data_IF_364431950122
#
_entry.id   IF_364431950122
#
_cell.length_a   1.000
_cell.length_b   1.000
_cell.length_c   1.000
_cell.angle_alpha   90.00
_cell.angle_beta   90.00
_cell.angle_gamma   90.00
#
_symmetry.space_group_name_H-M   'P 1'
#
loop_
_entity.id
_entity.type
_entity.pdbx_description
1 polymer ?
#
# COMPACT_ATOMS: atom_id res chain seq x y z
N UNK A 1 -51.41 -6.58 3.31
CA UNK A 1 -50.56 -5.91 2.60
C UNK A 1 -49.03 -5.57 3.52
N UNK A 2 -48.26 -6.44 3.31
CA UNK A 2 -47.30 -6.55 4.34
C UNK A 2 -46.27 -5.29 3.92
N UNK A 3 -45.84 -4.06 4.69
CA UNK A 3 -45.28 -3.59 4.95
C UNK A 3 -43.43 -4.51 5.03
N UNK A 4 -42.60 -4.58 3.48
CA UNK A 4 -41.25 -5.00 3.58
C UNK A 4 -40.41 -4.55 4.42
N UNK A 5 -39.69 -4.53 5.52
CA UNK A 5 -38.90 -3.64 6.19
C UNK A 5 -37.65 -3.56 5.24
N UNK A 6 -37.30 -1.70 5.50
CA UNK A 6 -35.97 -1.62 4.49
C UNK A 6 -34.68 -1.88 4.88
N UNK A 7 -34.68 -2.46 6.30
CA UNK A 7 -33.42 -2.72 6.89
C UNK A 7 -32.99 -3.75 6.73
N UNK A 8 -33.32 -4.68 5.52
CA UNK A 8 -32.79 -5.68 5.41
C UNK A 8 -32.12 -5.29 4.04
N UNK A 9 -31.28 -4.48 3.33
CA UNK A 9 -30.60 -3.85 2.35
C UNK A 9 -29.12 -3.60 2.98
N UNK A 10 -29.28 -3.52 4.43
CA UNK A 10 -27.85 -2.93 4.51
C UNK A 10 -26.71 -3.76 5.30
N UNK A 11 -27.11 -5.02 5.69
CA UNK A 11 -26.39 -5.85 6.59
C UNK A 11 -25.25 -7.43 5.61
N UNK A 12 -25.17 -7.06 4.03
CA UNK A 12 -24.96 -7.78 3.45
C UNK A 12 -23.54 -7.76 2.62
N UNK A 13 -22.97 -6.56 3.75
CA UNK A 13 -21.71 -5.56 2.90
C UNK A 13 -20.18 -6.34 3.63
N UNK A 14 -20.22 -6.85 5.16
CA UNK A 14 -19.07 -6.86 5.50
C UNK A 14 -18.17 -7.98 5.31
N UNK A 15 -18.20 -9.12 4.30
CA UNK A 15 -17.26 -10.44 4.49
C UNK A 15 -17.44 -10.54 2.94
N UNK A 16 -17.22 -9.31 1.68
CA UNK A 16 -16.72 -9.84 0.32
C UNK A 16 -15.90 -9.53 -0.20
N UNK A 17 -14.72 -9.78 -0.12
CA UNK A 17 -13.46 -10.00 -0.28
C UNK A 17 -13.27 -8.86 -1.63
N UNK A 18 -12.61 -7.94 -1.12
CA UNK A 18 -12.43 -6.73 -2.22
C UNK A 18 -11.80 -7.51 -3.56
N UNK A 19 -11.80 -7.04 -4.78
CA UNK A 19 -11.51 -7.66 -5.68
C UNK A 19 -11.61 -6.80 -6.83
N UNK A 20 -10.45 -7.49 -7.97
CA UNK A 20 -10.51 -6.35 -9.52
C UNK A 20 -11.79 -6.15 -9.58
N UNK A 21 -11.92 -4.99 -10.10
CA UNK A 21 -13.22 -4.94 -10.80
C UNK A 21 -14.48 -4.00 -9.78
N UNK A 22 -13.92 -4.21 -8.56
CA UNK A 22 -14.71 -3.34 -7.32
C UNK A 22 -14.21 -1.74 -7.02
N UNK A 23 -14.84 -1.27 -6.30
CA UNK A 23 -14.77 0.45 -6.37
C UNK A 23 -13.40 0.00 -5.05
N UNK A 24 -12.33 0.65 -5.10
CA UNK A 24 -11.56 0.87 -4.08
C UNK A 24 -11.85 1.99 -3.09
N UNK A 25 -11.72 1.38 -1.90
CA UNK A 25 -12.10 1.89 -0.56
C UNK A 25 -11.79 3.70 -0.43
N UNK A 26 -11.97 4.57 -0.13
CA UNK A 26 -11.72 5.85 -0.23
C UNK A 26 -11.70 6.44 1.52
N UNK A 27 -10.78 6.54 1.81
CA UNK A 27 -9.71 6.57 2.92
C UNK A 27 -9.30 8.09 2.89
N UNK A 28 -9.33 8.98 4.16
CA UNK A 28 -8.34 10.28 4.58
C UNK A 28 -6.79 9.90 5.26
N UNK A 29 -6.04 10.07 5.26
CA UNK A 29 -5.13 9.97 5.63
C UNK A 29 -3.80 11.46 5.91
N UNK A 30 -2.98 11.36 6.50
CA UNK A 30 -2.00 12.43 6.84
C UNK A 30 -1.12 12.13 5.15
N UNK A 31 -0.57 13.15 4.91
CA UNK A 31 0.73 13.00 4.25
C UNK A 31 1.71 13.02 5.36
N UNK A 32 3.24 13.41 4.18
CA UNK A 32 4.15 13.65 5.00
C UNK A 32 4.16 14.74 5.48
N UNK A 33 3.50 15.84 5.38
CA UNK A 33 3.27 17.06 6.06
C UNK A 33 2.02 17.59 6.96
N UNK A 34 1.63 16.29 7.38
CA UNK A 34 0.39 15.98 7.99
C UNK A 34 -0.60 17.08 7.33
N UNK A 35 -0.38 16.98 6.68
CA UNK A 35 -1.65 17.47 5.76
C UNK A 35 -3.20 16.16 5.44
N UNK A 36 -4.40 16.25 5.87
CA UNK A 36 -5.07 15.44 4.99
C UNK A 36 -5.24 15.06 3.86
N UNK A 37 -5.18 14.01 3.23
CA UNK A 37 -5.34 13.94 1.81
C UNK A 37 -6.17 12.47 1.96
N UNK A 38 -7.03 12.87 1.05
CA UNK A 38 -8.08 11.49 0.83
C UNK A 38 -7.86 11.03 -0.39
N UNK A 39 -8.08 9.68 -0.80
CA UNK A 39 -7.39 8.97 -1.69
C UNK A 39 -8.15 9.04 -3.12
N UNK A 40 -9.44 9.30 -3.39
CA UNK A 40 -10.07 9.45 -4.48
C UNK A 40 -10.19 10.66 -4.94
N UNK A 41 -8.93 11.87 -4.16
CA UNK A 41 -8.28 12.90 -5.16
C UNK A 41 -7.52 12.70 -5.95
N UNK A 42 -6.32 11.89 -5.21
CA UNK A 42 -5.19 11.43 -5.91
C UNK A 42 -5.54 11.30 -7.20
N UNK A 43 -6.74 9.89 -7.01
CA UNK A 43 -7.07 9.06 -8.36
C UNK A 43 -7.73 10.03 -9.31
N UNK A 44 -8.69 10.93 -8.93
CA UNK A 44 -9.56 11.55 -10.00
C UNK A 44 -8.28 12.30 -10.84
N UNK A 45 -7.45 12.57 -10.84
CA UNK A 45 -6.21 13.31 -11.16
C UNK A 45 -5.99 12.37 -12.56
N UNK A 46 -5.50 11.31 -11.87
CA UNK A 46 -4.79 10.08 -12.63
C UNK A 46 -5.05 8.33 -11.82
N UNK A 47 -4.50 7.69 -12.74
CA UNK A 47 -4.53 6.37 -12.29
C UNK A 47 -3.71 6.10 -11.51
N UNK A 48 -3.90 5.73 -10.03
CA UNK A 48 -2.72 5.67 -9.17
C UNK A 48 -2.38 3.84 -8.52
N UNK A 49 -1.27 3.94 -8.42
CA UNK A 49 -0.08 2.44 -8.40
C UNK A 49 0.18 2.62 -6.93
N UNK A 50 -1.16 2.32 -5.88
CA UNK A 50 -1.10 2.57 -4.30
C UNK A 50 -0.54 1.16 -3.61
N UNK A 51 0.84 1.18 -2.95
CA UNK A 51 1.64 0.92 -2.64
C UNK A 51 1.58 0.63 -0.86
N UNK A 52 1.43 -0.62 -0.51
CA UNK A 52 1.61 -0.28 1.30
C UNK A 52 3.61 -1.40 1.62
N UNK A 53 3.39 -0.45 2.22
CA UNK A 53 4.71 -1.02 3.22
C UNK A 53 4.91 -0.58 4.72
N UNK A 54 5.14 -1.72 5.46
CA UNK A 54 5.28 -1.79 6.98
C UNK A 54 5.60 -0.43 7.59
N UNK A 55 6.52 -0.14 7.22
CA UNK A 55 7.50 1.29 7.90
C UNK A 55 8.37 1.21 7.55
N UNK A 56 9.27 2.63 7.82
CA UNK A 56 10.59 3.24 7.59
C UNK A 56 11.68 2.40 7.92
N UNK A 57 11.51 1.71 9.17
CA UNK A 57 12.59 1.05 9.64
C UNK A 57 12.80 -0.22 9.15
N UNK A 58 11.96 -0.81 8.61
CA UNK A 58 11.75 -2.53 7.57
C UNK A 58 12.47 -2.24 6.47
N UNK A 59 13.49 -3.03 6.41
CA UNK A 59 14.41 -3.00 5.10
C UNK A 59 14.18 -3.51 3.86
N UNK A 60 13.10 -4.55 3.97
CA UNK A 60 12.46 -4.87 3.10
C UNK A 60 11.35 -3.75 2.21
N UNK A 61 10.65 -3.05 2.93
CA UNK A 61 10.01 -2.00 2.95
C UNK A 61 10.61 -1.22 2.04
N UNK A 62 12.19 -0.38 2.57
CA UNK A 62 12.90 0.33 1.99
C UNK A 62 13.35 -0.30 0.19
N UNK A 63 13.86 -1.89 0.86
CA UNK A 63 13.84 -2.04 -1.17
C UNK A 63 12.67 -1.78 -2.27
N UNK A 64 11.46 -2.19 -1.17
CA UNK A 64 10.16 -1.93 -2.39
C UNK A 64 9.96 -0.43 -2.62
N UNK A 65 10.33 0.26 -1.81
CA UNK A 65 10.06 1.64 -1.92
C UNK A 65 11.06 2.44 -3.02
N UNK A 66 12.16 1.68 -3.05
CA UNK A 66 13.18 2.44 -3.89
C UNK A 66 12.81 1.65 -5.27
N UNK A 67 12.36 0.55 -5.13
CA UNK A 67 12.29 -0.25 -6.35
C UNK A 67 11.39 0.51 -7.58
N UNK A 68 10.24 0.97 -6.58
CA UNK A 68 9.06 2.07 -6.69
C UNK A 68 9.68 3.46 -7.12
N UNK A 69 10.82 4.39 -6.63
CA UNK A 69 11.47 5.14 -7.33
C UNK A 69 11.69 4.91 -8.25
N UNK A 70 12.57 3.85 -8.59
CA UNK A 70 13.34 3.44 -9.83
C UNK A 70 12.67 3.65 -11.08
N UNK A 71 11.32 3.03 -11.02
CA UNK A 71 10.07 2.75 -11.95
C UNK A 71 9.20 3.70 -12.38
N UNK A 72 9.41 4.93 -11.62
CA UNK A 72 8.26 5.90 -11.26
C UNK A 72 8.14 7.20 -12.71
N UNK A 73 9.25 7.10 -13.60
CA UNK A 73 9.29 7.76 -15.07
C UNK A 73 8.38 6.60 -16.01
N UNK A 74 8.77 5.19 -15.70
CA UNK A 74 7.59 4.82 -16.30
C UNK A 74 6.54 4.60 -16.22
N UNK A 75 5.68 4.55 -15.08
CA UNK A 75 4.71 4.63 -14.42
C UNK A 75 3.95 6.10 -14.84
N UNK A 76 4.91 7.32 -14.38
CA UNK A 76 4.76 8.36 -14.83
C UNK A 76 4.13 8.60 -16.69
N UNK A 77 4.85 7.60 -17.26
CA UNK A 77 4.48 7.39 -18.88
C UNK A 77 3.50 6.95 -19.17
N UNK A 78 3.26 6.21 -18.70
CA UNK A 78 1.74 5.16 -18.25
C UNK A 78 0.77 5.85 -18.42
N UNK A 79 0.91 7.54 -18.00
CA UNK A 79 -0.37 7.84 -17.41
C UNK A 79 -0.31 8.05 -15.75
N UNK A 80 0.06 7.01 -14.89
CA UNK A 80 -0.22 7.49 -13.53
C UNK A 80 1.05 7.49 -12.57
N UNK A 81 0.50 7.69 -11.46
CA UNK A 81 1.13 8.05 -10.21
C UNK A 81 1.34 6.69 -8.98
N UNK A 82 2.56 7.24 -8.33
CA UNK A 82 2.76 6.32 -7.01
C UNK A 82 2.32 6.85 -5.85
N UNK A 83 1.61 6.02 -4.77
CA UNK A 83 1.01 6.83 -3.59
C UNK A 83 1.95 5.72 -2.80
N UNK A 84 2.53 6.11 -2.16
CA UNK A 84 3.26 5.15 -0.95
C UNK A 84 2.59 5.45 0.35
N UNK A 85 1.83 4.22 1.64
CA UNK A 85 1.28 4.02 2.56
C UNK A 85 2.01 3.66 3.50
N UNK A 86 2.28 3.96 4.19
CA UNK A 86 3.35 3.51 5.74
C UNK A 86 2.16 3.44 7.10
N UNK A 87 2.35 2.60 8.17
CA UNK A 87 1.91 2.27 9.11
C UNK A 87 3.14 3.55 10.59
N UNK A 88 4.54 4.39 9.66
CA UNK A 88 4.57 5.53 10.57
C UNK A 88 3.52 6.60 11.06
N UNK A 89 3.97 7.19 11.56
CA UNK A 89 3.91 8.67 11.98
C UNK A 89 4.27 10.12 10.40
N UNK A 90 3.24 10.70 10.58
CA UNK A 90 3.89 11.80 9.53
C UNK A 90 4.75 12.59 9.46
N UNK A 91 5.36 12.79 10.82
CA UNK A 91 7.33 13.35 11.02
C UNK A 91 7.99 12.25 10.18
N UNK A 92 8.06 10.82 10.84
CA UNK A 92 9.04 9.95 10.53
C UNK A 92 8.19 9.25 8.76
N UNK A 93 7.32 9.59 8.63
CA UNK A 93 7.07 9.47 7.07
C UNK A 93 8.30 10.52 6.08
N UNK A 94 7.81 11.99 6.55
CA UNK A 94 8.45 12.92 6.21
C UNK A 94 10.20 13.23 5.98
N UNK A 95 11.04 12.36 7.33
CA UNK A 95 12.39 12.42 7.18
C UNK A 95 12.38 10.92 6.60
N UNK A 96 11.30 10.19 6.05
CA UNK A 96 12.03 8.47 5.04
C UNK A 96 11.98 9.35 4.09
N UNK A 97 10.79 9.99 3.51
CA UNK A 97 10.71 10.33 2.19
C UNK A 97 11.58 11.44 1.93
N UNK A 98 12.53 12.14 2.65
CA UNK A 98 13.55 13.07 2.54
C UNK A 98 14.67 12.72 2.30
N UNK A 99 14.93 11.29 3.36
CA UNK A 99 16.38 10.50 3.49
C UNK A 99 16.35 9.73 1.56
N UNK A 100 15.21 9.44 1.30
CA UNK A 100 15.29 8.54 0.10
C UNK A 100 14.81 9.40 -1.00
N UNK A 101 14.78 10.42 -1.51
CA UNK A 101 14.15 11.40 -2.21
C UNK A 101 13.44 10.47 -3.34
N UNK A 102 12.38 10.50 -2.12
CA UNK A 102 10.91 9.58 -2.78
C UNK A 102 10.24 10.74 -3.73
N UNK A 103 10.30 10.63 -5.05
CA UNK A 103 9.76 11.70 -5.47
C UNK A 103 7.82 12.06 -5.68
N UNK A 104 6.66 10.88 -5.30
CA UNK A 104 5.62 10.54 -5.23
C UNK A 104 5.20 10.87 -4.15
N UNK A 105 3.57 10.73 -3.93
CA UNK A 105 2.48 11.32 -2.50
C UNK A 105 3.21 9.95 -1.46
N UNK A 106 3.58 10.31 -0.47
CA UNK A 106 3.50 9.26 1.10
C UNK A 106 2.67 9.87 1.90
N UNK A 107 1.63 8.61 2.19
CA UNK A 107 0.63 8.97 3.39
C UNK A 107 1.20 8.15 4.51
N UNK A 108 0.96 8.53 6.01
CA UNK A 108 0.77 7.92 6.92
C UNK A 108 -0.78 7.32 7.67
N UNK A 109 -0.65 6.26 8.05
CA UNK A 109 -1.40 5.08 7.96
C UNK A 109 -1.06 4.58 9.77
N UNK A 110 -0.97 5.34 10.43
CA UNK A 110 -0.43 4.79 12.03
C UNK A 110 -1.95 4.26 12.58
N UNK A 111 -2.56 4.14 12.32
CA UNK A 111 -4.13 3.25 12.90
C UNK A 111 -4.44 2.14 12.05
N UNK A 112 -3.30 2.00 10.99
CA UNK A 112 -3.83 1.31 9.95
C UNK A 112 -5.42 0.91 9.50
N UNK A 113 -6.09 2.38 8.89
CA UNK A 113 -7.77 2.41 8.78
C UNK A 113 -6.99 1.84 7.13
N UNK A 114 -6.44 2.36 6.34
CA UNK A 114 -6.31 1.84 4.78
C UNK A 114 -6.04 0.31 4.68
N UNK A 115 -5.05 -0.15 5.77
CA UNK A 115 -4.77 -1.62 5.27
C UNK A 115 -5.77 -2.35 6.06
N UNK A 116 -7.01 -2.10 6.34
CA UNK A 116 -7.74 -3.12 6.95
C UNK A 116 -8.71 -3.11 5.78
N UNK A 117 -8.99 -1.65 5.11
CA UNK A 117 -10.20 -1.15 4.00
C UNK A 117 -9.86 -1.67 2.55
N UNK A 118 -8.74 -2.16 2.37
CA UNK A 118 -7.49 -2.36 1.41
C UNK A 118 -7.83 -4.11 1.94
N UNK A 119 -7.99 -4.34 3.16
CA UNK A 119 -8.02 -5.84 3.35
C UNK A 119 -6.13 -6.17 2.79
N UNK A 120 -5.29 -5.04 3.43
CA UNK A 120 -3.89 -6.12 3.66
C UNK A 120 -3.70 -7.38 4.22
N UNK A 121 -3.03 -8.12 4.37
CA UNK A 121 -2.90 -9.58 4.95
C UNK A 121 -2.42 -9.26 6.63
N UNK A 122 -2.40 -10.38 7.14
CA UNK A 122 -1.74 -10.21 8.77
C UNK A 122 -1.16 -11.12 8.55
N UNK A 123 0.11 -11.24 8.30
CA UNK A 123 1.32 -12.64 8.59
C UNK A 123 1.43 -13.19 9.39
N UNK A 124 1.68 -14.59 9.73
CA UNK A 124 2.15 -15.54 11.06
C UNK A 124 3.94 -15.16 10.74
N UNK A 125 4.14 -15.29 12.04
CA UNK A 125 5.63 -15.70 12.46
C UNK A 125 6.65 -16.24 11.45
N UNK A 126 5.92 -16.97 10.86
CA UNK A 126 6.77 -17.93 9.74
C UNK A 126 6.68 -17.07 8.26
N UNK A 127 5.85 -16.28 8.52
CA UNK A 127 5.53 -15.40 7.00
C UNK A 127 6.11 -13.88 6.88
N UNK A 128 6.82 -14.04 8.51
CA UNK A 128 7.08 -12.41 8.61
C UNK A 128 8.50 -12.54 8.92
N UNK A 129 9.18 -13.74 9.24
CA UNK A 129 10.26 -14.15 10.10
C UNK A 129 11.05 -15.04 10.02
N UNK A 130 10.25 -15.88 8.62
CA UNK A 130 11.19 -17.04 8.35
C UNK A 130 12.47 -17.70 7.52
N UNK A 131 13.11 -18.77 7.90
CA UNK A 131 13.83 -18.86 7.32
C UNK A 131 14.64 -18.10 5.93
N UNK A 132 13.63 -18.38 5.44
CA UNK A 132 13.87 -17.71 3.54
C UNK A 132 13.94 -16.22 3.92
N UNK A 133 13.22 -15.75 4.81
CA UNK A 133 12.94 -13.99 4.88
C UNK A 133 14.70 -13.63 5.26
N UNK A 134 15.51 -14.64 5.97
CA UNK A 134 16.72 -14.24 7.18
C UNK A 134 17.82 -13.64 5.49
N UNK A 135 18.12 -14.11 4.65
CA UNK A 135 19.03 -14.62 3.63
C UNK A 135 18.60 -12.96 3.19
N UNK A 136 17.37 -12.37 2.56
CA UNK A 136 16.84 -11.62 2.09
C UNK A 136 17.05 -10.37 3.03
N UNK A 137 16.82 -9.86 4.09
CA UNK A 137 16.78 -9.66 5.34
C UNK A 137 18.54 -9.08 5.95
N UNK A 138 19.58 -9.98 5.73
CA UNK A 138 20.90 -10.02 5.80
C UNK A 138 21.52 -9.41 4.49
N UNK A 139 20.86 -9.65 3.26
CA UNK A 139 21.45 -8.52 1.74
C UNK A 139 20.98 -7.54 2.13
N UNK A 140 19.94 -6.90 2.82
CA UNK A 140 19.40 -5.97 2.84
C UNK A 140 19.92 -4.99 4.07
N UNK A 141 20.10 -5.54 4.57
CA UNK A 141 20.63 -4.97 6.00
C UNK A 141 22.49 -4.53 5.16
N UNK A 142 23.01 -5.41 4.78
CA UNK A 142 24.92 -5.09 4.75
C UNK A 142 24.29 -3.87 3.92
N UNK A 143 23.49 -3.76 2.57
CA UNK A 143 23.38 -2.57 2.06
C UNK A 143 22.80 -1.63 2.50
N UNK A 144 21.60 -1.56 3.12
CA UNK A 144 20.86 -0.14 3.61
C UNK A 144 20.75 0.26 5.20
N UNK A 145 21.74 -0.31 5.90
CA UNK A 145 21.11 -0.73 7.59
C UNK A 145 20.12 -0.85 7.95
N UNK A 146 19.49 -0.93 9.26
CA UNK A 146 18.74 -1.78 10.22
C UNK A 146 17.95 -0.29 10.90
N UNK A 147 16.49 -0.38 10.90
CA UNK A 147 15.99 0.40 11.66
C UNK A 147 15.20 0.17 12.46
N UNK A 148 14.87 0.91 13.33
CA UNK A 148 14.10 0.33 14.98
C UNK A 148 12.47 0.02 14.16
N UNK A 149 12.02 -1.21 14.62
CA UNK A 149 11.18 -1.99 14.34
C UNK A 149 9.72 -1.06 15.70
N UNK A 150 8.97 -0.47 15.04
CA UNK A 150 7.95 0.13 16.13
C UNK A 150 6.50 0.28 16.04
N UNK A 151 6.22 -1.16 14.85
CA UNK A 151 4.70 -0.89 14.37
C UNK A 151 4.55 -2.62 14.05
N UNK A 152 3.12 -2.57 13.98
CA UNK A 152 2.79 -4.47 13.61
C UNK A 152 3.93 -4.81 12.90
N UNK A 153 4.78 -6.29 13.41
CA UNK A 153 5.50 -6.26 12.78
C UNK A 153 4.52 -7.72 11.87
N UNK A 154 3.23 -8.21 11.87
CA UNK A 154 2.36 -9.15 11.43
C UNK A 154 1.98 -8.41 10.33
N UNK A 155 1.73 -7.19 10.23
CA UNK A 155 1.50 -6.70 8.51
C UNK A 155 2.24 -6.96 7.64
N UNK A 156 1.30 -7.25 6.62
CA UNK A 156 1.69 -7.88 5.55
C UNK A 156 1.63 -6.34 4.25
N UNK A 157 2.59 -6.55 3.27
CA UNK A 157 2.40 -5.52 2.32
C UNK A 157 1.04 -5.98 1.25
N UNK A 158 1.19 -5.00 0.35
CA UNK A 158 -0.17 -4.57 -0.64
C UNK A 158 0.43 -3.50 -1.59
N UNK A 159 -0.07 -4.15 -3.23
CA UNK A 159 -0.43 -3.67 -4.06
C UNK A 159 -1.09 -3.43 -4.90
N UNK A 160 -2.07 -2.24 -5.33
CA UNK A 160 -2.97 -2.17 -6.04
C UNK A 160 -2.90 -1.03 -7.17
N UNK A 161 -3.86 -1.18 -8.29
CA UNK A 161 -3.89 -0.52 -9.63
C UNK A 161 -5.31 0.13 -9.37
N UNK A 162 -5.43 1.79 -9.22
CA UNK A 162 -6.65 2.24 -8.92
C UNK A 162 -6.93 2.81 -10.28
N UNK A 163 -7.85 2.93 -11.08
CA UNK A 163 -8.05 3.91 -11.99
C UNK A 163 -8.89 5.10 -11.71
N UNK A 164 -9.17 6.20 -12.99
CA UNK A 164 -9.87 7.53 -12.61
C UNK A 164 -11.27 7.26 -11.72
N UNK A 165 -11.90 6.31 -11.96
CA UNK A 165 -13.19 6.25 -11.56
C UNK A 165 -12.89 5.59 -10.41
N UNK A 166 -12.17 5.24 -9.80
CA UNK A 166 -12.16 4.46 -8.55
C UNK A 166 -12.22 2.62 -8.48
N UNK A 167 -11.96 2.39 -9.95
CA UNK A 167 -12.24 1.27 -9.79
C UNK A 167 -10.56 0.11 -9.53
N UNK A 168 -10.61 -1.03 -8.67
CA UNK A 168 -9.42 -1.87 -8.90
C UNK A 168 -9.63 -2.69 -10.50
N UNK A 169 -8.34 -1.86 -11.07
CA UNK A 169 -7.52 -2.72 -11.61
C UNK A 169 -6.30 -3.87 -11.38
N UNK A 170 -5.63 -3.49 -10.63
CA UNK A 170 -5.17 -4.91 -10.00
C UNK A 170 -5.08 -5.02 -8.44
N UNK A 171 -5.19 -6.03 -7.84
CA UNK A 171 -4.72 -6.38 -6.53
C UNK A 171 -4.39 -7.39 -6.02
N UNK A 172 -2.72 -6.57 -5.62
CA UNK A 172 -2.02 -8.04 -4.93
C UNK A 172 -1.76 -7.80 -3.93
N UNK A 173 -1.83 -8.79 -2.93
CA UNK A 173 -1.94 -9.09 -1.35
C UNK A 173 -0.79 -9.95 -1.03
N UNK A 174 -0.10 -9.80 -0.36
CA UNK A 174 1.37 -10.18 -0.08
C UNK A 174 1.11 -11.54 0.72
N UNK A 175 1.81 -12.57 0.47
CA UNK A 175 1.49 -14.18 1.49
C UNK A 175 3.11 -13.53 2.50
N UNK A 176 3.81 -13.05 2.30
CA UNK A 176 4.99 -12.38 3.37
C UNK A 176 5.52 -11.36 2.87
N UNK A 177 6.26 -11.21 3.59
CA UNK A 177 7.37 -9.85 3.79
C UNK A 177 7.46 -9.33 2.66
N UNK A 178 8.05 -9.80 1.67
CA UNK A 178 8.97 -9.67 0.34
C UNK A 178 8.19 -10.07 -0.61
N UNK A 179 6.92 -10.48 -0.65
CA UNK A 179 6.19 -10.65 -1.77
C UNK A 179 5.50 -9.18 -2.02
N UNK A 180 5.87 -8.83 -3.16
CA UNK A 180 5.07 -7.13 -3.53
C UNK A 180 5.36 -7.67 -5.08
N UNK A 181 4.20 -6.63 -5.54
CA UNK A 181 3.91 -6.88 -7.33
C UNK A 181 5.40 -6.81 -7.85
N UNK A 182 5.65 -6.96 -8.66
CA UNK A 182 7.06 -6.31 -9.47
C UNK A 182 6.46 -4.81 -10.42
N UNK A 183 6.97 -3.63 -11.01
CA UNK A 183 7.05 -2.50 -11.39
C UNK A 183 6.68 -3.44 -12.80
N UNK A 184 6.86 -4.57 -13.67
CA UNK A 184 6.56 -4.53 -14.62
C UNK A 184 5.44 -5.46 -15.27
N UNK A 185 4.38 -5.90 -13.42
CA UNK A 185 3.34 -6.11 -13.28
C UNK A 185 2.26 -5.30 -13.21
N UNK A 186 2.50 -4.00 -12.54
CA UNK A 186 2.05 -2.99 -11.91
C UNK A 186 1.45 -1.71 -13.33
N UNK A 187 2.73 -1.91 -14.88
CA UNK A 187 3.03 -1.68 -15.51
C UNK A 187 1.85 -2.34 -16.69
N UNK A 188 1.62 -3.39 -16.36
CA UNK A 188 0.80 -4.36 -17.31
C UNK A 188 -0.54 -4.13 -16.67
N UNK A 189 -0.70 -3.68 -15.59
CA UNK A 189 -2.08 -3.36 -15.05
C UNK A 189 -2.93 -2.21 -15.67
N UNK A 190 -1.91 -1.10 -15.64
CA UNK A 190 -1.88 0.25 -15.99
C UNK A 190 -2.68 -0.01 -17.44
N UNK A 191 -2.10 -0.73 -18.38
CA UNK A 191 -2.30 -0.95 -19.82
C UNK A 191 -3.94 -1.35 -20.23
N UNK A 192 -4.19 -2.68 -18.95
CA UNK A 192 -5.71 -2.99 -19.30
C UNK A 192 -6.63 -2.23 -19.10
#
# INVERSE_FOLDING_TARGET
MSQMKLEDLTSDRSNTTLSVGDRAPDVTLPDDLNRPTRLSELWQLRPIVLVFVRHSGCTLCLDHAVVMREAYSDIQAAGADVVLVTMDDPARLHAFKARWQLPFVCLADARQDAYRAFQCPRGSLWQVAGPAMWWRAIKSLFRRGAGLVRSDPMQLPGSFVIDREGVLRFAHRSRHSADWASPEELLAALRS
#
